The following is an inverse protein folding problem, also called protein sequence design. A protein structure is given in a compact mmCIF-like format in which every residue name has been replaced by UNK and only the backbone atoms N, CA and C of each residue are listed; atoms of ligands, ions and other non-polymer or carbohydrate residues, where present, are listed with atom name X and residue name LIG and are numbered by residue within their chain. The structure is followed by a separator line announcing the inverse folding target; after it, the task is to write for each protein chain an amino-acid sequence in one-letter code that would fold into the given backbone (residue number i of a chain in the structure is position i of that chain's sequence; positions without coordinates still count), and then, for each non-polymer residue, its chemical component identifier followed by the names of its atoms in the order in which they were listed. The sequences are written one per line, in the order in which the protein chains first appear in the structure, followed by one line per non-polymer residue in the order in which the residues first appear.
data_IF_432605056282
#
_entry.id   IF_432605056282
#
_cell.length_a   1.000
_cell.length_b   1.000
_cell.length_c   1.000
_cell.angle_alpha   90.00
_cell.angle_beta   90.00
_cell.angle_gamma   90.00
#
_symmetry.space_group_name_H-M   'P 1'
#
loop_
_entity.id
_entity.type
_entity.pdbx_description
1 polymer ?
#
# COMPACT_ATOMS: atom_id res chain seq x y z
N UNK A 1 0.95 -2.06 26.88
CA UNK A 1 1.21 -2.87 25.14
C UNK A 1 2.73 -3.24 26.22
N UNK A 2 3.03 -5.05 26.11
CA UNK A 2 4.46 -5.51 26.55
C UNK A 2 5.46 -4.74 26.20
N UNK A 3 6.73 -4.48 26.77
CA UNK A 3 7.67 -3.98 26.95
C UNK A 3 8.65 -5.43 25.97
N UNK A 4 8.39 -5.60 25.35
CA UNK A 4 9.37 -6.31 23.91
C UNK A 4 10.44 -5.63 23.58
N UNK A 5 11.26 -6.77 24.35
CA UNK A 5 12.85 -6.22 24.36
C UNK A 5 13.51 -5.63 23.10
N UNK A 6 14.49 -4.90 23.27
CA UNK A 6 14.97 -4.95 22.23
C UNK A 6 16.28 -5.87 21.28
N UNK A 7 15.98 -6.95 21.64
CA UNK A 7 16.81 -8.18 21.39
C UNK A 7 15.73 -8.82 20.83
N UNK A 8 14.50 -8.84 21.09
CA UNK A 8 13.66 -9.52 20.27
C UNK A 8 12.92 -8.65 19.01
N UNK A 9 13.32 -7.56 19.01
CA UNK A 9 13.15 -6.95 17.57
C UNK A 9 14.14 -6.96 16.89
N UNK A 10 15.39 -7.06 16.50
CA UNK A 10 16.77 -7.47 16.45
C UNK A 10 16.17 -8.94 15.74
N UNK A 11 15.82 -9.57 16.53
CA UNK A 11 15.60 -11.02 16.46
C UNK A 11 14.70 -11.10 14.80
N UNK A 12 13.35 -10.37 15.23
CA UNK A 12 12.79 -10.47 14.08
C UNK A 12 13.08 -9.85 12.65
N UNK A 13 13.95 -8.28 13.27
CA UNK A 13 14.87 -8.46 12.28
C UNK A 13 15.61 -8.63 11.63
N UNK A 14 16.11 -10.12 12.13
CA UNK A 14 17.57 -11.03 10.96
C UNK A 14 15.93 -12.00 10.27
N UNK A 15 15.34 -12.01 10.59
CA UNK A 15 14.43 -13.15 9.88
C UNK A 15 14.30 -12.04 8.46
N UNK A 16 13.76 -10.84 8.53
CA UNK A 16 13.43 -9.64 7.98
C UNK A 16 14.21 -9.97 6.71
N UNK A 17 15.87 -9.96 7.03
CA UNK A 17 17.06 -9.41 6.40
C UNK A 17 17.34 -10.57 6.06
N UNK A 18 17.50 -11.68 6.11
CA UNK A 18 17.68 -13.33 5.74
C UNK A 18 17.03 -13.32 4.36
N UNK A 19 17.69 -13.10 3.09
CA UNK A 19 17.23 -13.95 1.82
C UNK A 19 16.84 -15.06 1.60
N UNK A 20 17.51 -16.29 2.54
CA UNK A 20 17.41 -17.46 2.32
C UNK A 20 16.03 -17.44 2.67
N UNK A 21 15.45 -16.91 3.19
CA UNK A 21 13.78 -17.05 4.13
C UNK A 21 13.30 -17.19 3.21
N UNK A 22 11.75 -17.86 3.06
CA UNK A 22 10.92 -17.38 2.03
C UNK A 22 10.27 -16.48 2.27
N UNK A 23 9.45 -15.53 1.53
CA UNK A 23 9.38 -14.73 1.19
C UNK A 23 7.77 -14.19 2.52
N UNK A 24 7.09 -15.22 2.54
CA UNK A 24 5.85 -15.15 3.56
C UNK A 24 6.22 -15.09 4.77
N UNK A 25 7.52 -15.63 5.19
CA UNK A 25 8.46 -15.27 6.56
C UNK A 25 9.06 -13.76 6.75
N UNK A 26 9.46 -13.29 5.76
CA UNK A 26 10.19 -12.01 5.60
C UNK A 26 8.65 -11.14 5.92
N UNK A 27 7.86 -11.44 5.01
CA UNK A 27 6.32 -10.11 5.25
C UNK A 27 5.85 -10.34 6.70
N UNK A 28 5.71 -11.54 7.29
CA UNK A 28 5.33 -11.56 8.51
C UNK A 28 6.69 -10.96 9.24
N UNK A 29 7.63 -11.13 9.09
CA UNK A 29 8.41 -10.22 10.09
C UNK A 29 8.53 -8.96 9.68
N UNK A 30 8.19 -8.27 8.63
CA UNK A 30 7.95 -6.53 8.06
C UNK A 30 7.04 -6.53 9.11
N UNK A 31 5.87 -7.15 8.84
CA UNK A 31 4.42 -6.82 9.25
C UNK A 31 4.39 -6.65 10.71
N UNK A 32 5.05 -7.35 11.83
CA UNK A 32 5.29 -7.79 12.97
C UNK A 32 6.07 -6.30 13.33
N UNK A 33 7.21 -5.94 13.06
CA UNK A 33 8.14 -5.08 13.06
C UNK A 33 7.57 -3.93 13.27
N UNK A 34 6.79 -3.10 12.02
CA UNK A 34 5.94 -2.12 11.65
C UNK A 34 5.04 -1.98 12.63
N UNK A 35 4.36 -3.39 13.40
CA UNK A 35 3.45 -2.92 14.60
C UNK A 35 3.74 -2.82 16.04
N UNK A 36 4.92 -3.18 15.70
CA UNK A 36 5.59 -2.81 17.07
C UNK A 36 6.47 -1.90 17.29
N UNK A 37 6.76 -1.17 16.26
CA UNK A 37 7.28 0.54 16.16
C UNK A 37 8.89 0.84 16.76
N UNK A 38 8.93 1.76 16.67
CA UNK A 38 10.14 2.52 17.21
C UNK A 38 11.34 2.48 16.56
N UNK A 39 12.44 2.73 17.04
CA UNK A 39 13.70 3.29 16.43
C UNK A 39 14.23 1.94 16.52
N UNK A 40 14.49 1.10 16.90
CA UNK A 40 15.12 -0.78 16.61
C UNK A 40 14.31 -1.24 15.59
N UNK A 41 13.04 -0.96 15.16
CA UNK A 41 12.13 -1.51 14.39
C UNK A 41 12.58 -0.89 13.15
N UNK A 42 12.46 0.27 12.90
CA UNK A 42 12.63 1.49 11.81
C UNK A 42 14.15 0.77 11.40
N UNK A 43 15.13 0.72 11.76
CA UNK A 43 16.31 0.07 12.21
C UNK A 43 16.44 -1.09 11.03
N UNK A 44 16.01 -2.18 11.74
CA UNK A 44 15.80 -3.45 11.30
C UNK A 44 14.94 -3.56 9.38
N UNK A 45 14.18 -2.65 9.13
CA UNK A 45 13.25 -2.25 8.64
C UNK A 45 14.36 -1.74 7.08
N UNK A 46 14.87 -1.00 7.23
CA UNK A 46 15.11 0.27 7.03
C UNK A 46 16.97 -0.77 6.21
N UNK A 47 17.32 -1.53 6.68
CA UNK A 47 18.87 -2.61 6.63
C UNK A 47 18.29 -3.18 5.48
N UNK A 48 17.23 -3.95 5.17
CA UNK A 48 16.33 -4.27 4.00
C UNK A 48 16.25 -4.22 3.01
N UNK A 49 16.14 -2.65 2.27
CA UNK A 49 16.41 -1.58 1.20
C UNK A 49 17.40 -2.03 0.03
N UNK A 50 18.61 -2.90 0.73
CA UNK A 50 19.52 -3.38 -0.21
C UNK A 50 19.28 -4.67 -0.86
N UNK A 51 17.84 -5.19 -0.67
CA UNK A 51 17.15 -6.60 -1.29
C UNK A 51 17.36 -6.52 -2.38
N UNK A 52 16.94 -8.01 -3.27
CA UNK A 52 16.57 -7.84 -4.75
C UNK A 52 15.08 -8.00 -5.34
N UNK A 53 14.47 -8.54 -4.26
CA UNK A 53 13.12 -8.44 -4.24
C UNK A 53 12.36 -6.79 -4.31
N UNK A 54 11.97 -6.50 -5.51
CA UNK A 54 11.12 -5.16 -5.66
C UNK A 54 9.57 -5.26 -4.86
N UNK A 55 9.60 -6.38 -4.42
CA UNK A 55 7.85 -6.72 -3.89
C UNK A 55 8.46 -5.31 -2.80
N UNK A 56 9.29 -6.58 -1.83
CA UNK A 56 10.04 -6.79 -0.85
C UNK A 56 9.91 -5.18 -0.37
N UNK A 57 10.73 -4.62 -1.16
CA UNK A 57 11.13 -2.91 -0.95
C UNK A 57 10.39 -2.41 -0.60
N UNK A 58 8.91 -2.47 -1.68
CA UNK A 58 8.11 -1.57 -2.11
C UNK A 58 7.06 -1.53 -0.69
N UNK A 59 7.11 -3.07 0.00
CA UNK A 59 6.26 -3.02 1.19
C UNK A 59 7.09 -2.45 2.78
N UNK A 60 8.22 -2.45 2.30
CA UNK A 60 9.35 -1.87 3.65
C UNK A 60 8.88 -0.21 3.43
N UNK A 61 8.77 0.04 2.14
CA UNK A 61 8.39 2.04 2.29
C UNK A 61 7.34 2.04 2.55
N UNK A 62 6.22 0.90 2.23
CA UNK A 62 4.56 1.49 2.87
C UNK A 62 4.33 1.20 4.11
N UNK A 63 5.29 0.38 5.09
CA UNK A 63 5.22 -0.09 6.25
C UNK A 63 6.06 1.14 7.20
N UNK A 64 6.78 1.51 6.88
CA UNK A 64 7.89 2.74 7.15
C UNK A 64 7.15 4.33 7.19
N UNK A 65 5.87 3.88 6.02
CA UNK A 65 4.71 5.01 5.61
C UNK A 65 3.60 5.31 6.94
N UNK A 66 3.09 3.72 6.90
CA UNK A 66 2.07 4.11 7.66
C UNK A 66 2.39 3.53 9.50
N UNK A 67 3.78 3.70 9.62
CA UNK A 67 4.38 4.17 11.39
C UNK A 67 4.36 5.18 11.52
N UNK A 68 3.73 6.37 10.61
CA UNK A 68 4.31 7.48 10.63
C UNK A 68 5.85 8.60 11.38
N UNK A 69 6.77 7.72 11.65
CA UNK A 69 7.88 7.85 11.97
C UNK A 69 8.75 9.05 11.80
N UNK A 70 9.18 9.85 11.82
CA UNK A 70 9.79 10.91 11.27
C UNK A 70 11.44 10.49 10.95
N UNK A 71 11.49 9.59 11.98
CA UNK A 71 13.25 8.81 12.09
C UNK A 71 13.04 7.88 10.42
N UNK A 72 11.80 7.66 10.20
CA UNK A 72 11.79 6.91 8.76
C UNK A 72 12.64 8.02 7.48
N UNK A 73 12.08 9.06 7.81
CA UNK A 73 12.48 10.13 6.35
C UNK A 73 13.63 10.04 6.18
N UNK A 74 15.21 10.09 6.43
CA UNK A 74 16.51 9.90 5.66
C UNK A 74 16.32 8.42 4.58
N UNK A 75 15.96 7.24 5.15
CA UNK A 75 16.38 6.03 4.59
C UNK A 75 15.21 6.24 3.04
N UNK A 76 13.53 6.74 3.32
CA UNK A 76 12.34 7.04 2.18
C UNK A 76 13.26 8.24 1.63
N UNK A 77 13.79 8.85 1.68
CA UNK A 77 14.20 10.16 1.15
C UNK A 77 15.35 9.49 0.03
N UNK A 78 16.47 8.79 0.69
CA UNK A 78 17.08 7.92 -0.02
C UNK A 78 16.66 6.82 -1.00
N UNK A 79 15.68 6.36 -0.58
CA UNK A 79 14.84 5.33 -2.03
C UNK A 79 14.44 5.90 -3.00
N UNK A 80 14.20 7.53 -2.94
CA UNK A 80 13.14 8.13 -3.64
C UNK A 80 14.16 8.77 -4.41
N UNK A 81 15.30 9.12 -4.09
CA UNK A 81 16.42 10.09 -5.14
C UNK A 81 17.28 8.74 -5.41
N UNK A 82 17.05 7.57 -5.38
CA UNK A 82 18.26 6.57 -6.09
C UNK A 82 16.93 6.15 -7.29
N UNK A 83 17.95 7.09 -8.24
CA UNK A 83 17.28 6.55 -9.55
C UNK A 83 17.54 5.28 -10.21
N UNK A 84 18.56 4.32 -9.78
CA UNK A 84 18.44 2.51 -9.79
C UNK A 84 17.45 2.17 -9.58
N UNK A 85 17.00 2.54 -7.98
CA UNK A 85 15.73 2.17 -7.59
C UNK A 85 14.11 1.95 -8.77
N UNK A 86 13.94 0.61 -8.78
CA UNK A 86 12.64 0.16 -9.75
C UNK A 86 11.46 1.47 -9.59
N UNK A 87 10.71 2.22 -10.41
CA UNK A 87 9.72 3.03 -10.25
C UNK A 87 8.63 2.82 -8.97
N UNK A 88 8.25 1.25 -8.67
CA UNK A 88 7.21 0.79 -8.18
C UNK A 88 8.13 1.27 -6.54
N UNK A 89 9.08 1.45 -5.94
CA UNK A 89 9.96 0.99 -4.92
C UNK A 89 9.87 2.41 -4.31
N UNK A 90 10.51 3.54 -5.72
CA UNK A 90 10.41 4.99 -5.43
C UNK A 90 8.98 5.47 -5.28
N UNK A 91 7.89 5.11 -5.86
CA UNK A 91 7.05 5.82 -5.53
C UNK A 91 6.17 5.55 -4.42
N UNK A 92 6.38 4.34 -4.04
CA UNK A 92 5.83 4.33 -2.42
C UNK A 92 6.83 4.87 -1.31
N UNK A 93 8.16 5.01 -1.86
CA UNK A 93 8.83 5.88 -1.01
C UNK A 93 8.38 7.06 -0.46
N UNK A 94 7.96 7.97 -1.89
CA UNK A 94 7.26 9.05 -1.91
C UNK A 94 5.72 9.23 -1.41
N UNK A 95 4.97 8.23 -1.28
CA UNK A 95 3.57 7.82 -0.56
C UNK A 95 3.93 7.77 0.75
N UNK A 96 4.83 7.22 1.22
CA UNK A 96 5.31 6.52 2.48
C UNK A 96 5.81 8.22 3.45
N UNK A 97 6.67 9.00 2.59
CA UNK A 97 7.22 10.41 2.80
C UNK A 97 5.74 11.26 2.92
N UNK A 98 4.67 11.27 2.23
CA UNK A 98 3.53 11.82 1.95
C UNK A 98 2.84 11.80 3.48
N UNK A 99 2.80 10.34 3.83
CA UNK A 99 1.99 9.68 4.87
C UNK A 99 3.04 10.22 6.48
N UNK A 100 3.92 10.37 6.36
CA UNK A 100 4.55 10.89 7.44
C UNK A 100 4.50 12.26 7.32
N UNK A 101 4.27 13.68 6.33
CA UNK A 101 3.43 14.29 6.50
C UNK A 101 4.53 15.70 7.24
N UNK A 102 5.80 15.30 7.44
CA UNK A 102 6.59 16.22 8.03
C UNK A 102 6.50 17.76 6.73
N UNK A 103 6.15 18.67 7.46
CA UNK A 103 6.57 20.14 6.39
C UNK A 103 7.55 20.22 6.03
N UNK A 104 9.01 19.85 6.55
CA UNK A 104 10.07 20.23 5.75
C UNK A 104 10.35 19.31 4.15
N UNK A 105 9.43 18.22 4.22
CA UNK A 105 9.81 17.30 2.92
C UNK A 105 9.28 18.29 1.74
N UNK A 106 8.54 18.97 1.68
CA UNK A 106 8.04 20.21 0.95
C UNK A 106 9.09 20.02 -0.62
N UNK A 107 10.16 20.71 -0.36
CA UNK A 107 10.64 21.11 -1.46
C UNK A 107 11.69 19.58 -1.98
N UNK A 108 11.54 18.86 -1.39
CA UNK A 108 11.81 16.96 -2.00
C UNK A 108 10.78 16.81 -3.01
N UNK A 109 9.69 16.62 -2.45
CA UNK A 109 8.41 16.36 -3.66
C UNK A 109 7.86 17.41 -4.53
N UNK A 110 8.34 18.97 -4.17
CA UNK A 110 8.04 19.40 -5.73
C UNK A 110 9.43 19.21 -5.97
N UNK A 111 10.58 18.80 -6.25
CA UNK A 111 11.33 18.31 -7.24
C UNK A 111 11.31 16.86 -7.68
N UNK A 112 10.58 15.80 -6.78
CA UNK A 112 10.35 14.66 -7.61
C UNK A 112 8.34 14.45 -8.12
N UNK A 113 7.75 15.60 -8.12
CA UNK A 113 6.41 15.96 -9.09
C UNK A 113 6.75 15.67 -10.39
N UNK A 114 8.06 16.16 -10.46
CA UNK A 114 8.16 16.03 -12.19
C UNK A 114 8.99 14.71 -12.39
N UNK A 115 9.50 13.79 -12.12
CA UNK A 115 10.36 12.34 -12.04
C UNK A 115 9.80 12.15 -13.25
N UNK A 116 10.98 11.40 -14.21
CA UNK A 116 11.01 10.74 -15.59
C UNK A 116 9.76 9.76 -15.53
N UNK A 117 9.87 9.29 -14.26
CA UNK A 117 8.83 7.65 -13.90
C UNK A 117 7.39 8.29 -13.57
N UNK A 118 6.38 7.79 -14.10
CA UNK A 118 5.22 8.80 -14.22
C UNK A 118 4.64 8.20 -13.06
N UNK A 119 4.94 7.04 -12.23
CA UNK A 119 4.29 6.91 -11.16
C UNK A 119 4.64 7.65 -10.16
N UNK A 120 6.16 7.60 -10.09
CA UNK A 120 6.97 8.82 -8.94
C UNK A 120 6.35 10.13 -9.00
N UNK A 121 6.00 11.00 -10.17
CA UNK A 121 6.52 11.92 -10.65
C UNK A 121 4.18 11.72 -10.25
N UNK A 122 3.16 11.48 -10.55
CA UNK A 122 2.26 11.32 -9.85
C UNK A 122 1.84 11.39 -8.29
N UNK A 123 2.63 10.25 -7.67
CA UNK A 123 2.56 10.05 -6.17
C UNK A 123 3.37 11.59 -5.57
N UNK A 124 4.38 11.92 -5.64
CA UNK A 124 4.62 13.34 -5.44
C UNK A 124 3.61 14.66 -6.04
N UNK A 125 2.91 14.56 -6.38
CA UNK A 125 1.86 15.74 -6.52
C UNK A 125 0.74 15.41 -6.01
N UNK A 126 0.15 14.10 -5.27
CA UNK A 126 -0.23 13.42 -4.39
C UNK A 126 -0.21 14.28 -3.23
N UNK A 127 0.88 13.67 -2.68
CA UNK A 127 1.84 13.89 -1.47
C UNK A 127 2.04 15.53 -1.43
N UNK A 128 2.04 16.25 -2.32
CA UNK A 128 2.47 17.60 -2.36
C UNK A 128 0.85 18.21 -1.76
N UNK A 129 -0.46 17.99 -2.39
CA UNK A 129 -1.46 18.22 -2.17
C UNK A 129 -2.04 17.74 -0.80
N UNK A 130 -1.53 16.45 -0.32
CA UNK A 130 -1.79 16.22 0.77
C UNK A 130 -1.19 16.90 1.63
N UNK A 131 0.11 17.71 2.12
CA UNK A 131 0.21 18.55 2.81
C UNK A 131 -0.26 19.72 2.65
N UNK A 132 -0.69 20.40 1.77
CA UNK A 132 -1.08 21.82 1.56
C UNK A 132 -2.78 21.35 1.89
N UNK A 133 -3.22 20.46 2.09
CA UNK A 133 -4.72 20.34 2.79
C UNK A 133 -4.85 20.25 4.13
N UNK A 134 -3.81 19.21 4.56
CA UNK A 134 -3.52 19.31 6.17
C UNK A 134 -3.11 20.64 6.49
N UNK A 135 -2.09 21.58 6.01
CA UNK A 135 -1.99 22.51 6.31
C UNK A 135 -2.94 24.13 6.34
N UNK A 136 -3.92 23.55 5.38
CA UNK A 136 -4.78 24.72 5.04
C UNK A 136 -6.06 24.23 6.29
N UNK A 137 -6.21 25.68 7.23
CA UNK A 137 -7.63 26.21 8.22
C UNK A 137 -8.82 25.91 7.71
N UNK A 138 -8.98 26.22 6.59
CA UNK A 138 -10.43 26.11 5.91
C UNK A 138 -10.52 24.92 5.82
N UNK A 139 -9.84 23.67 5.26
CA UNK A 139 -9.87 22.27 4.78
C UNK A 139 -9.93 21.37 6.35
N UNK A 140 -9.17 21.68 7.08
CA UNK A 140 -9.41 21.23 8.59
C UNK A 140 -10.90 21.29 8.97
N UNK A 141 -11.48 22.28 8.48
CA UNK A 141 -13.16 22.49 9.07
C UNK A 141 -14.46 21.41 8.02
N UNK A 142 -13.64 20.62 7.48
CA UNK A 142 -14.41 19.98 5.90
C UNK A 142 -15.16 18.72 6.80
N UNK A 143 -16.39 18.44 6.97
CA UNK A 143 -16.69 17.09 7.06
C UNK A 143 -16.52 15.89 6.05
N UNK A 144 -15.45 15.07 6.74
CA UNK A 144 -15.36 14.07 6.25
C UNK A 144 -15.81 13.21 6.30
N UNK A 145 -16.16 12.01 5.49
CA UNK A 145 -16.72 10.58 5.46
C UNK A 145 -16.00 9.73 6.79
N UNK A 146 -16.85 9.04 7.35
CA UNK A 146 -15.91 8.35 8.27
C UNK A 146 -15.19 7.18 8.08
N UNK A 147 -14.23 6.65 7.81
CA UNK A 147 -13.62 5.79 7.40
C UNK A 147 -13.61 4.45 8.89
N UNK A 148 -13.19 3.22 8.08
CA UNK A 148 -13.43 2.19 8.98
C UNK A 148 -11.68 1.62 9.16
N UNK A 149 -10.97 2.19 8.45
CA UNK A 149 -9.72 1.58 8.53
C UNK A 149 -9.13 2.76 8.59
N UNK A 150 -7.56 1.88 9.60
CA UNK A 150 -6.77 2.64 9.87
C UNK A 150 -5.19 3.04 9.34
N UNK A 151 -5.88 2.54 8.28
CA UNK A 151 -4.35 3.30 6.95
C UNK A 151 -4.35 4.31 6.85
N UNK A 152 -3.47 5.23 6.92
CA UNK A 152 -2.46 6.46 6.38
C UNK A 152 -3.04 6.31 5.04
N UNK A 153 -4.17 7.48 4.71
CA UNK A 153 -4.56 6.90 2.84
C UNK A 153 -3.65 8.01 2.73
N UNK A 154 -3.52 8.30 1.20
CA UNK A 154 -2.75 9.02 0.41
C UNK A 154 -3.52 10.38 0.14
N UNK A 155 -5.00 10.58 0.63
CA UNK A 155 -5.75 11.46 0.17
C UNK A 155 -6.92 11.62 0.78
N UNK A 156 -7.59 12.14 1.57
CA UNK A 156 -8.00 12.66 2.86
C UNK A 156 -10.07 12.33 1.96
N UNK A 157 -11.00 11.49 2.57
CA UNK A 157 -12.31 11.29 1.55
C UNK A 157 -12.81 12.46 0.91
N UNK A 158 -13.60 12.65 0.41
CA UNK A 158 -13.94 13.80 0.27
C UNK A 158 -15.32 13.86 1.39
N UNK A 159 -16.04 15.23 1.36
CA UNK A 159 -17.67 15.33 2.21
C UNK A 159 -18.65 14.82 1.20
N UNK A 160 -18.45 14.79 -0.02
CA UNK A 160 -19.65 14.29 -0.72
C UNK A 160 -20.08 12.96 -0.95
N UNK A 161 -20.96 12.03 -0.52
CA UNK A 161 -21.81 11.22 -0.28
C UNK A 161 -22.68 10.53 -1.25
N UNK A 162 -22.93 10.93 -2.42
CA UNK A 162 -23.84 10.61 -3.57
C UNK A 162 -22.52 9.77 -4.62
N UNK A 163 -23.06 8.61 -4.34
CA UNK A 163 -22.02 7.45 -5.61
C UNK A 163 -22.41 7.94 -6.82
N UNK A 164 -23.35 8.62 -7.54
CA UNK A 164 -23.05 9.00 -8.84
C UNK A 164 -21.93 10.14 -9.12
N UNK A 165 -22.00 11.01 -7.84
CA UNK A 165 -21.10 12.41 -8.10
C UNK A 165 -19.98 11.82 -7.75
N UNK A 166 -19.66 11.04 -6.79
CA UNK A 166 -18.30 10.45 -6.55
C UNK A 166 -17.61 9.49 -7.44
N UNK A 167 -18.64 8.84 -8.53
CA UNK A 167 -17.89 8.04 -9.48
C UNK A 167 -17.72 8.89 -10.87
N UNK A 168 -18.79 10.24 -10.67
CA UNK A 168 -18.22 10.98 -11.85
C UNK A 168 -17.13 11.78 -11.76
N UNK A 169 -17.14 11.74 -10.50
CA UNK A 169 -15.38 12.53 -10.18
C UNK A 169 -14.34 11.75 -10.18
N UNK A 170 -14.37 10.46 -10.18
CA UNK A 170 -13.40 9.12 -9.82
C UNK A 170 -13.18 8.96 -11.19
N UNK A 171 -13.68 9.14 -12.24
CA UNK A 171 -13.69 8.76 -13.74
C UNK A 171 -12.90 9.67 -14.58
N UNK A 172 -13.08 11.07 -14.22
CA UNK A 172 -12.87 12.33 -14.80
C UNK A 172 -11.75 12.90 -14.74
N UNK A 173 -10.68 12.25 -16.07
CA UNK A 173 -9.19 12.30 -15.99
C UNK A 173 -9.01 13.82 -16.14
N UNK A 174 -9.61 14.88 -16.37
CA UNK A 174 -9.37 15.86 -16.28
C UNK A 174 -9.16 16.81 -15.18
N UNK A 175 -9.71 15.73 -13.78
CA UNK A 175 -9.41 16.30 -12.83
C UNK A 175 -7.88 15.77 -11.97
N UNK A 176 -7.45 16.91 -11.20
CA UNK A 176 -6.43 16.27 -10.32
C UNK A 176 -6.36 15.16 -9.82
N UNK A 177 -5.52 13.76 -9.67
CA UNK A 177 -5.66 12.77 -8.67
C UNK A 177 -5.69 12.79 -7.63
N UNK A 178 -5.77 13.69 -6.85
CA UNK A 178 -5.89 14.26 -5.43
C UNK A 178 -7.12 13.94 -5.44
N UNK A 179 -7.87 14.55 -6.06
CA UNK A 179 -9.37 14.80 -6.30
C UNK A 179 -10.43 13.80 -6.46
N UNK A 180 -9.64 12.74 -7.10
CA UNK A 180 -10.21 11.57 -7.45
C UNK A 180 -9.69 10.32 -6.66
N UNK A 181 -8.44 10.52 -6.00
CA UNK A 181 -8.20 9.78 -4.68
C UNK A 181 -9.12 9.84 -3.29
N UNK A 182 -9.85 11.47 -3.58
CA UNK A 182 -11.12 11.81 -2.37
C UNK A 182 -11.87 11.00 -2.25
N UNK A 183 -12.07 11.19 -4.30
CA UNK A 183 -13.67 10.18 -4.19
C UNK A 183 -13.82 8.86 -4.04
N UNK A 184 -12.55 8.28 -4.40
CA UNK A 184 -11.71 6.75 -4.23
C UNK A 184 -12.42 6.49 -2.92
N UNK A 185 -11.66 7.40 -1.54
CA UNK A 185 -11.59 7.01 -0.54
C UNK A 185 -13.01 7.28 0.17
N UNK A 186 -13.98 7.99 -0.32
CA UNK A 186 -15.14 8.13 0.13
C UNK A 186 -16.49 6.85 0.18
N UNK A 187 -15.71 6.17 -1.60
CA UNK A 187 -16.37 5.24 -2.24
C UNK A 187 -16.37 3.89 -1.39
N UNK A 188 -15.06 3.74 -0.76
CA UNK A 188 -14.74 2.57 0.34
C UNK A 188 -15.44 2.73 0.77
N UNK A 189 -15.40 4.51 1.76
CA UNK A 189 -16.17 4.28 3.21
C UNK A 189 -17.56 4.42 2.81
N UNK A 190 -18.24 3.77 1.81
CA UNK A 190 -19.56 3.76 1.84
C UNK A 190 -19.87 2.13 1.54
N UNK A 191 -19.20 1.50 0.90
CA UNK A 191 -19.08 0.25 1.31
C UNK A 191 -20.42 -0.54 0.86
N UNK A 192 -21.62 0.21 -0.40
CA UNK A 192 -22.18 -0.23 -0.78
C UNK A 192 -22.20 -1.18 -2.34
N UNK A 193 -22.87 -1.44 -2.72
CA UNK A 193 -22.97 -2.56 -4.00
C UNK A 193 -22.86 -1.25 -5.16
N UNK A 194 -22.92 -0.37 -5.02
CA UNK A 194 -23.39 1.31 -5.95
C UNK A 194 -21.60 1.14 -6.06
N UNK A 195 -20.79 1.52 -4.49
CA UNK A 195 -20.24 2.28 -4.67
C UNK A 195 -18.56 0.82 -4.87
N UNK A 196 -18.89 -0.24 -4.66
CA UNK A 196 -17.72 -0.68 -5.06
C UNK A 196 -18.00 -1.08 -6.65
N UNK A 197 -19.34 -0.98 -7.21
CA UNK A 197 -19.17 -1.04 -8.98
C UNK A 197 -18.66 0.36 -9.19
N UNK A 198 -19.09 1.46 -8.82
CA UNK A 198 -18.24 3.06 -8.79
C UNK A 198 -17.21 2.89 -8.77
N UNK A 199 -16.01 2.22 -7.85
CA UNK A 199 -14.98 2.11 -7.28
C UNK A 199 -14.28 1.22 -8.92
N UNK A 200 -15.26 0.08 -9.28
CA UNK A 200 -14.24 -1.05 -10.21
C UNK A 200 -14.29 -0.37 -11.21
N UNK A 201 -14.65 0.92 -11.98
CA UNK A 201 -15.10 1.52 -13.40
C UNK A 201 -13.41 2.46 -13.28
N UNK A 202 -12.73 2.63 -12.03
CA UNK A 202 -11.69 3.35 -12.06
C UNK A 202 -10.12 2.48 -12.56
N UNK A 203 -10.70 1.18 -12.46
CA UNK A 203 -9.77 0.47 -13.58
C UNK A 203 -9.22 0.50 -15.12
N UNK A 204 -10.48 1.50 -15.79
CA UNK A 204 -10.22 2.29 -16.82
C UNK A 204 -9.57 3.30 -16.91
N UNK A 205 -9.00 4.16 -15.74
CA UNK A 205 -8.04 5.08 -15.89
C UNK A 205 -6.58 4.81 -16.20
N UNK A 206 -6.19 5.83 -17.21
CA UNK A 206 -5.10 5.71 -17.87
C UNK A 206 -3.62 5.82 -16.56
N UNK A 207 -4.02 6.58 -15.86
CA UNK A 207 -3.07 6.00 -14.54
C UNK A 207 -2.48 4.78 -14.29
N UNK A 208 -1.25 4.06 -13.84
CA UNK A 208 -1.15 2.58 -13.24
C UNK A 208 -1.34 3.07 -11.76
N UNK A 209 -0.50 4.39 -11.15
CA UNK A 209 -0.67 4.57 -10.37
C UNK A 209 -2.51 4.58 -9.17
N UNK A 210 -2.96 4.93 -9.88
CA UNK A 210 -4.18 5.09 -9.88
C UNK A 210 -5.07 3.74 -10.03
N UNK A 211 -5.15 2.94 -11.16
CA UNK A 211 -5.30 1.86 -10.66
C UNK A 211 -4.96 0.84 -9.54
N UNK A 212 -3.69 0.79 -9.52
CA UNK A 212 -2.74 0.18 -8.51
C UNK A 212 -3.64 0.52 -6.91
N UNK A 213 -4.21 2.09 -6.80
CA UNK A 213 -4.71 2.53 -5.53
C UNK A 213 -6.28 1.48 -5.59
N UNK A 214 -6.77 1.40 -6.82
CA UNK A 214 -8.28 1.14 -6.79
C UNK A 214 -8.17 -0.63 -6.13
N UNK A 215 -7.09 -1.55 -6.45
CA UNK A 215 -7.16 -2.33 -6.37
C UNK A 215 -6.40 -2.44 -4.30
N UNK A 216 -5.76 -1.61 -4.20
CA UNK A 216 -5.67 -1.71 -2.66
C UNK A 216 -6.76 -1.37 -1.58
N UNK A 217 -7.54 -0.53 -2.28
CA UNK A 217 -8.96 0.04 -1.90
C UNK A 217 -9.62 -1.62 -1.75
N UNK A 218 -9.95 -1.81 -2.22
CA UNK A 218 -10.51 -3.56 -2.49
C UNK A 218 -10.05 -4.48 -1.89
N UNK A 219 -8.56 -4.31 -1.66
CA UNK A 219 -8.34 -5.42 -0.51
C UNK A 219 -8.31 -4.74 0.85
N UNK A 220 -8.54 -3.26 1.25
CA UNK A 220 -9.15 -3.11 2.41
C UNK A 220 -10.20 -3.50 2.64
N UNK A 221 -11.26 -3.67 1.91
CA UNK A 221 -12.62 -3.91 2.11
C UNK A 221 -12.74 -5.18 2.11
N UNK A 222 -11.97 -5.83 1.54
CA UNK A 222 -11.81 -7.01 2.01
C UNK A 222 -13.33 -7.98 1.42
N UNK A 223 -14.54 -7.43 0.46
CA UNK A 223 -15.65 -7.80 -0.03
C UNK A 223 -15.44 -8.53 -1.57
N UNK A 224 -15.86 -9.72 -1.23
CA UNK A 224 -15.98 -10.71 -2.58
C UNK A 224 -16.77 -10.08 -3.43
N UNK A 225 -17.39 -8.72 -3.44
CA UNK A 225 -18.12 -8.50 -5.02
C UNK A 225 -16.79 -7.57 -5.53
N UNK A 226 -15.81 -7.43 -4.77
CA UNK A 226 -14.62 -6.79 -5.77
C UNK A 226 -13.81 -7.93 -7.06
N UNK A 227 -14.06 -9.15 -6.55
CA UNK A 227 -13.21 -10.77 -6.81
C UNK A 227 -13.41 -10.28 -8.13
N UNK A 228 -14.26 -10.19 -9.21
CA UNK A 228 -14.14 -10.27 -10.32
C UNK A 228 -13.66 -9.01 -10.80
N UNK A 229 -13.28 -7.50 -10.88
CA UNK A 229 -12.87 -6.88 -11.09
C UNK A 229 -11.19 -7.20 -10.66
N UNK A 230 -11.06 -7.60 -9.94
CA UNK A 230 -9.36 -8.09 -9.31
C UNK A 230 -9.03 -9.31 -10.10
N UNK A 231 -9.77 -10.25 -10.26
CA UNK A 231 -9.26 -10.85 -11.63
C UNK A 231 -9.31 -10.81 -12.21
N UNK A 232 -9.86 -10.15 -13.08
CA UNK A 232 -9.76 -9.69 -14.57
C UNK A 232 -8.49 -8.54 -14.48
N UNK A 233 -8.09 -8.03 -13.76
CA UNK A 233 -7.18 -6.63 -13.64
C UNK A 233 -5.39 -7.99 -13.64
N UNK A 234 -5.45 -8.90 -12.63
CA UNK A 234 -4.57 -9.95 -12.38
C UNK A 234 -4.18 -11.03 -13.64
N UNK A 235 -5.35 -11.68 -14.12
CA UNK A 235 -5.19 -11.97 -15.61
C UNK A 235 -4.99 -11.45 -16.55
N UNK A 236 -5.03 -10.47 -17.14
CA UNK A 236 -4.86 -9.32 -17.94
C UNK A 236 -2.81 -9.15 -18.22
N UNK A 237 -2.46 -9.75 -18.96
CA UNK A 237 -0.85 -9.60 -19.14
C UNK A 237 -0.10 -8.76 -19.63
N UNK A 238 -1.23 -7.96 -20.15
CA UNK A 238 -1.28 -6.16 -20.93
C UNK A 238 -1.20 -5.52 -19.40
N UNK A 239 -1.45 -5.61 -18.33
CA UNK A 239 -1.49 -4.04 -17.44
C UNK A 239 -0.56 -4.10 -16.61
N UNK A 240 -0.47 -3.06 -16.54
CA UNK A 240 1.11 -2.96 -15.60
C UNK A 240 1.70 -3.69 -14.70
N UNK A 241 2.30 -4.35 -13.90
CA UNK A 241 2.84 -5.19 -13.07
C UNK A 241 2.54 -4.65 -11.73
N UNK A 242 2.08 -3.61 -11.78
CA UNK A 242 2.50 -2.72 -10.49
C UNK A 242 1.26 -2.41 -10.24
N UNK A 243 0.02 -2.77 -10.91
CA UNK A 243 -1.55 -3.26 -10.70
C UNK A 243 -1.55 -4.24 -10.87
N UNK A 244 -1.19 -5.65 -10.99
CA UNK A 244 -1.29 -6.50 -11.12
C UNK A 244 -1.00 -7.30 -9.88
N UNK A 245 0.47 -6.94 -9.35
CA UNK A 245 0.95 -7.27 -7.89
C UNK A 245 -0.27 -7.30 -6.76
N UNK A 246 -0.86 -5.73 -6.62
CA UNK A 246 -1.68 -5.64 -5.92
C UNK A 246 -2.70 -6.18 -6.08
N UNK A 247 -3.83 -6.04 -7.34
CA UNK A 247 -4.77 -7.19 -7.50
C UNK A 247 -4.50 -8.66 -6.89
N UNK A 248 -3.25 -8.84 -6.81
CA UNK A 248 -3.03 -10.31 -5.91
C UNK A 248 -3.09 -10.16 -4.77
N UNK A 249 -2.16 -8.96 -4.42
CA UNK A 249 -2.38 -8.78 -2.63
C UNK A 249 -3.79 -8.60 -1.96
N UNK A 250 -4.57 -7.73 -2.71
CA UNK A 250 -5.85 -7.77 -2.45
C UNK A 250 -7.22 -9.24 -2.45
N UNK A 251 -6.49 -9.79 -3.80
CA UNK A 251 -7.14 -11.22 -3.65
C UNK A 251 -7.10 -11.82 -2.25
N UNK A 252 -5.81 -12.26 -2.04
CA UNK A 252 -4.84 -12.73 -0.83
C UNK A 252 -6.13 -11.98 0.46
N UNK A 253 -5.68 -10.67 0.75
CA UNK A 253 -6.90 -9.88 2.06
C UNK A 253 -8.26 -10.86 1.64
N UNK A 254 -8.76 -10.84 0.71
CA UNK A 254 -10.26 -11.48 0.50
C UNK A 254 -10.68 -12.88 0.50
N UNK A 255 -9.66 -13.77 0.53
CA UNK A 255 -8.98 -14.77 1.24
C UNK A 255 -10.73 -15.83 0.39
N UNK A 256 -11.32 -16.00 0.09
CA UNK A 256 -12.62 -16.54 -1.16
C UNK A 256 -11.41 -17.93 -1.52
N UNK A 257 -11.94 -19.09 -1.87
CA UNK A 257 -11.64 -20.33 -2.81
C UNK A 257 -11.68 -19.99 -3.93
N UNK A 258 -12.22 -18.76 -4.94
CA UNK A 258 -11.86 -18.52 -6.01
C UNK A 258 -10.10 -17.71 -6.13
N UNK A 259 -10.18 -17.26 -4.97
CA UNK A 259 -9.00 -16.13 -4.96
C UNK A 259 -7.96 -16.85 -5.13
N UNK A 260 -8.17 -18.18 -3.82
CA UNK A 260 -6.54 -18.95 -4.06
C UNK A 260 -6.93 -19.44 -5.05
N UNK A 261 -7.54 -20.11 -5.94
CA UNK A 261 -7.45 -20.54 -6.87
C UNK A 261 -6.70 -20.37 -8.14
N UNK A 262 -6.86 -18.62 -7.94
CA UNK A 262 -6.40 -17.50 -9.15
C UNK A 262 -5.04 -17.65 -8.84
N UNK A 263 -4.87 -16.92 -7.41
CA UNK A 263 -2.90 -16.90 -6.63
C UNK A 263 -2.21 -18.12 -7.30
N UNK A 264 -3.33 -19.16 -6.88
CA UNK A 264 -1.57 -20.66 -7.28
C UNK A 264 -2.05 -20.39 -8.99
N UNK A 265 -2.24 -20.76 -9.80
CA UNK A 265 -2.19 -20.25 -11.09
C UNK A 265 -1.27 -19.02 -11.35
N UNK A 266 -0.92 -18.10 -10.93
CA UNK A 266 -0.17 -17.03 -11.30
C UNK A 266 1.34 -17.05 -10.36
N UNK A 267 1.67 -17.97 -9.54
CA UNK A 267 2.67 -18.29 -8.89
C UNK A 267 4.03 -18.68 -9.68
N UNK A 268 4.11 -18.70 -11.10
CA UNK A 268 4.89 -18.95 -12.16
C UNK A 268 4.58 -18.09 -13.41
N UNK A 269 4.19 -16.33 -12.80
CA UNK A 269 3.98 -15.61 -13.25
C UNK A 269 5.47 -14.87 -13.86
N UNK A 270 5.56 -14.78 -15.30
CA UNK A 270 7.17 -13.82 -15.65
C UNK A 270 7.77 -12.77 -14.69
N UNK A 271 6.61 -12.04 -14.37
CA UNK A 271 6.97 -10.87 -13.36
C UNK A 271 7.15 -11.68 -12.07
N UNK A 272 8.60 -10.88 -11.54
CA UNK A 272 8.66 -10.84 -10.71
C UNK A 272 8.10 -10.70 -9.26
N UNK A 273 7.94 -9.18 -9.49
CA UNK A 273 6.49 -8.57 -8.25
C UNK A 273 5.37 -9.49 -8.14
N UNK A 274 4.50 -9.93 -9.71
CA UNK A 274 3.76 -10.60 -9.81
C UNK A 274 3.43 -11.76 -8.70
N UNK A 275 4.68 -12.84 -9.63
CA UNK A 275 4.90 -14.24 -8.54
C UNK A 275 4.71 -13.96 -7.45
N UNK A 276 6.09 -13.09 -6.65
CA UNK A 276 5.86 -12.96 -5.74
C UNK A 276 4.82 -12.49 -4.53
N UNK A 277 3.58 -11.55 -4.93
CA UNK A 277 2.27 -10.90 -4.32
C UNK A 277 1.67 -11.96 -4.65
N UNK A 278 1.62 -13.03 -5.20
CA UNK A 278 0.93 -14.27 -5.28
C UNK A 278 1.64 -15.00 -4.20
N UNK A 279 2.53 -15.22 -4.34
CA UNK A 279 2.99 -16.12 -3.23
C UNK A 279 2.79 -15.27 -1.45
N UNK A 280 2.76 -14.07 -1.07
CA UNK A 280 2.61 -13.21 0.09
C UNK A 280 1.10 -13.76 0.06
N UNK A 281 0.05 -13.50 -0.95
CA UNK A 281 -1.27 -13.51 -0.87
C UNK A 281 -1.88 -14.55 -0.53
N UNK A 282 -1.26 -15.47 -1.14
CA UNK A 282 -1.49 -17.40 -0.55
C UNK A 282 -0.95 -17.22 1.02
N UNK A 283 -0.56 -16.49 1.43
CA UNK A 283 -0.08 -17.27 3.18
C UNK A 283 -1.06 -15.81 3.73
N UNK A 284 -1.44 -14.63 3.23
CA UNK A 284 -2.21 -14.08 3.57
C UNK A 284 -3.84 -14.76 3.92
N UNK A 285 -4.22 -15.23 2.37
CA UNK A 285 -5.46 -15.92 3.21
C UNK A 285 -5.32 -17.10 3.53
N UNK A 286 -4.21 -17.65 3.75
CA UNK A 286 -4.44 -18.87 4.85
C UNK A 286 -4.64 -18.29 6.20
N UNK A 287 -4.22 -17.11 6.60
CA UNK A 287 -4.10 -16.08 7.52
C UNK A 287 -5.84 -16.04 8.08
N UNK A 288 -5.99 -15.41 7.16
CA UNK A 288 -7.63 -15.10 6.98
C UNK A 288 -8.39 -15.74 7.46
N UNK A 289 -8.26 -17.03 6.65
CA UNK A 289 -9.42 -18.05 7.03
C UNK A 289 -8.61 -19.19 8.36
N UNK A 290 -7.66 -18.27 9.23
CA UNK A 290 -7.01 -19.03 10.37
C UNK A 290 -7.66 -18.54 12.04
N UNK A 291 -7.08 -19.11 13.02
CA UNK A 291 -7.89 -18.72 14.16
C UNK A 291 -6.72 -17.67 14.66
N UNK A 292 -5.68 -17.45 13.71
CA UNK A 292 -4.28 -16.15 14.27
C UNK A 292 -5.14 -14.95 14.41
N UNK A 293 -4.24 -14.46 15.20
CA UNK A 293 -5.44 -13.20 16.30
C UNK A 293 -4.91 -12.11 15.47
N UNK A 294 -3.51 -12.03 14.56
CA UNK A 294 -2.71 -11.16 13.42
C UNK A 294 -1.81 -11.71 12.98
N UNK A 295 -1.59 -10.85 11.57
CA UNK A 295 -0.70 -11.80 10.43
C UNK A 295 0.74 -10.93 10.94
N UNK A 296 1.93 -11.85 11.67
CA UNK A 296 2.65 -11.51 12.48
C UNK A 296 3.81 -12.86 12.58
N UNK A 297 4.71 -13.00 12.76
CA UNK A 297 6.22 -13.67 12.80
C UNK A 297 6.05 -14.64 14.51
N UNK A 298 5.58 -15.62 14.21
CA UNK A 298 4.93 -16.88 15.01
C UNK A 298 6.59 -17.35 15.56
N UNK A 299 7.52 -16.74 15.26
CA UNK A 299 8.78 -17.30 16.00
C UNK A 299 9.21 -16.03 17.23
N UNK A 300 8.08 -15.34 17.53
CA UNK A 300 7.85 -14.60 18.79
C UNK A 300 7.45 -15.26 20.03
N UNK A 301 6.67 -16.58 19.76
CA UNK A 301 6.57 -17.68 20.99
C UNK A 301 7.91 -18.35 21.46
N UNK A 302 9.55 -17.78 21.62
CA UNK A 302 10.37 -18.75 21.55
C UNK A 302 11.04 -18.02 23.25
N UNK A 303 11.11 -18.40 23.87
CA UNK A 303 11.41 -17.98 25.47
C UNK A 303 11.42 -17.28 25.91
N UNK A 304 9.56 -17.81 27.04
CA UNK A 304 9.83 -16.67 28.38
C UNK A 304 10.44 -18.04 29.35
#
# INVERSE_FOLDING_TARGET
MANTSETAVKNIGKVLNDPSRPMKERFRALFTLKNLGGEAAIECISQCFGDESVLLKHELAYCLGQMQDERAIPVLQSVLEDGNQDPIVRHEAGEALGAIGAPNLRDLLEKYQHDPAIEVAETCQIALQRLNWFANDTTKKEKLSKSLYTSVDPAPPSSESDVENLKNTLIDESKPLFERYRAMFSLRNLGTTESINALGEGFKASSALFRHEVAFVFGQMQDERSVPFLKKTLEDTNEHEMVRHEAAEALGSIATEECTEVLQRYLKDPRPVVRESCEVALDMSEYENSPEFQYANTLLTVDA
#
